data_IF_001239521729
#
_entry.id   IF_001239521729
#
_cell.length_a   1.000
_cell.length_b   1.000
_cell.length_c   1.000
_cell.angle_alpha   90.00
_cell.angle_beta   90.00
_cell.angle_gamma   90.00
#
_symmetry.space_group_name_H-M   'P 1'
#
loop_
_entity.id
_entity.type
_entity.pdbx_description
1 polymer ?
#
# COMPACT_ATOMS: atom_id res chain seq x y z
N UNK A 1 -11.43 10.54 3.49
CA UNK A 1 -10.41 9.89 4.49
C UNK A 1 -9.21 9.60 3.32
N UNK A 2 -8.00 10.17 3.83
CA UNK A 2 -7.11 10.21 3.03
C UNK A 2 -6.19 8.99 3.01
N UNK A 3 -5.70 8.11 1.91
CA UNK A 3 -5.34 7.20 1.83
C UNK A 3 -4.14 6.94 0.72
N UNK A 4 -3.43 6.01 0.61
CA UNK A 4 -2.54 5.63 0.35
C UNK A 4 -2.57 4.30 -0.55
N UNK A 5 -3.13 3.96 -1.94
CA UNK A 5 -2.70 2.56 -2.28
C UNK A 5 -1.34 2.07 -2.80
N UNK A 6 -1.55 0.47 -2.41
CA UNK A 6 0.08 -0.28 -3.02
C UNK A 6 -0.15 -1.37 -3.23
N UNK A 7 0.70 -0.87 -4.78
CA UNK A 7 0.43 -2.78 -5.57
C UNK A 7 1.89 -2.94 -5.81
N UNK A 8 2.22 -4.52 -5.51
CA UNK A 8 3.31 -5.26 -6.01
C UNK A 8 2.97 -5.96 -7.09
N UNK A 9 3.67 -6.30 -7.95
CA UNK A 9 3.37 -7.15 -8.88
C UNK A 9 4.38 -7.82 -9.31
N UNK A 10 4.99 -8.79 -9.80
CA UNK A 10 5.88 -9.70 -11.01
C UNK A 10 5.72 -9.67 -12.30
N UNK A 11 6.95 -9.35 -12.47
CA UNK A 11 7.29 -8.92 -14.66
C UNK A 11 6.42 -9.71 -14.82
N UNK A 12 5.85 -9.02 -15.69
CA UNK A 12 4.77 -9.43 -17.11
C UNK A 12 2.71 -9.38 -16.61
N UNK A 13 2.66 -9.54 -15.08
CA UNK A 13 1.49 -8.54 -14.43
C UNK A 13 0.79 -7.42 -15.35
N UNK A 14 -0.12 -7.40 -15.30
CA UNK A 14 -0.70 -6.43 -15.77
C UNK A 14 -1.15 -5.00 -14.32
N UNK A 15 -1.33 -4.08 -14.48
CA UNK A 15 -1.93 -3.05 -13.19
C UNK A 15 -3.30 -3.53 -13.21
N UNK A 16 -3.60 -3.34 -11.69
CA UNK A 16 -4.94 -3.59 -11.31
C UNK A 16 -5.57 -2.53 -10.16
N UNK A 17 -4.46 -1.28 -10.56
CA UNK A 17 -4.05 0.11 -9.99
C UNK A 17 -5.41 0.60 -9.88
N UNK A 18 -5.62 1.10 -11.17
CA UNK A 18 -7.28 1.45 -11.77
C UNK A 18 -8.25 0.84 -11.33
N UNK A 19 -8.24 -0.03 -11.13
CA UNK A 19 -9.74 -0.62 -10.79
C UNK A 19 -9.25 -0.22 -9.03
N UNK A 20 -8.36 -0.90 -8.25
CA UNK A 20 -8.08 -0.25 -6.76
C UNK A 20 -8.51 1.07 -6.50
N UNK A 21 -8.03 2.22 -7.59
CA UNK A 21 -8.65 3.28 -7.26
C UNK A 21 -10.39 3.59 -7.05
N UNK A 22 -10.65 3.06 -8.23
CA UNK A 22 -12.14 3.41 -8.43
C UNK A 22 -12.85 2.74 -6.76
N UNK A 23 -12.64 1.43 -6.55
CA UNK A 23 -13.21 0.76 -5.36
C UNK A 23 -12.63 1.54 -4.34
N UNK A 24 -11.39 2.41 -4.06
CA UNK A 24 -11.19 3.53 -2.88
C UNK A 24 -12.34 4.54 -2.88
N UNK A 25 -12.35 5.24 -4.21
CA UNK A 25 -13.15 6.44 -3.95
C UNK A 25 -14.66 6.23 -4.09
N UNK A 26 -14.98 4.97 -4.71
CA UNK A 26 -16.54 4.14 -4.19
C UNK A 26 -16.25 4.00 -2.53
N UNK A 27 -15.67 3.39 -2.13
CA UNK A 27 -15.96 3.48 -0.53
C UNK A 27 -15.89 4.73 0.21
N UNK A 28 -15.87 5.81 -0.50
CA UNK A 28 -15.51 6.95 0.04
C UNK A 28 -14.44 7.93 0.77
N UNK A 29 -13.02 7.00 0.09
CA UNK A 29 -11.35 7.19 0.94
C UNK A 29 -11.39 8.68 -0.88
N UNK A 30 -10.60 9.09 -0.02
CA UNK A 30 -9.54 10.31 -0.99
C UNK A 30 -8.31 9.34 -1.25
N UNK A 31 -7.94 9.50 -2.47
CA UNK A 31 -6.17 8.85 -2.50
C UNK A 31 -5.85 9.97 -3.15
N UNK A 32 -4.28 9.81 -2.24
CA UNK A 32 -3.92 10.85 -1.78
C UNK A 32 -2.11 10.46 -2.55
N UNK A 33 -2.48 9.16 -2.66
CA UNK A 33 -0.73 9.03 -2.91
C UNK A 33 -0.94 7.32 -3.78
N UNK A 34 -0.36 6.87 -4.20
CA UNK A 34 0.21 5.72 -5.19
C UNK A 34 1.61 4.54 -4.48
N UNK A 35 1.76 3.64 -4.22
CA UNK A 35 3.10 3.16 -4.07
C UNK A 35 2.79 1.61 -5.15
N UNK A 36 3.90 1.79 -6.42
CA UNK A 36 3.91 0.65 -7.05
C UNK A 36 5.64 -0.35 -6.61
N UNK A 37 5.56 -1.13 -7.02
CA UNK A 37 7.08 -2.14 -6.52
C UNK A 37 6.68 -3.58 -7.96
N UNK A 38 7.38 -3.53 -9.04
CA UNK A 38 7.73 -5.15 -9.70
C UNK A 38 8.95 -5.82 -8.99
N UNK A 39 8.74 -6.80 -8.49
CA UNK A 39 9.03 -7.90 -7.53
C UNK A 39 8.71 -9.38 -6.93
N UNK A 40 9.23 -9.89 -6.45
CA UNK A 40 8.36 -11.22 -5.36
C UNK A 40 8.38 -10.58 -4.52
N UNK A 41 7.39 -11.46 -3.69
CA UNK A 41 6.91 -10.32 -1.94
C UNK A 41 7.92 -10.36 -1.25
N UNK A 42 8.46 -9.61 -0.48
CA UNK A 42 8.94 -9.50 1.11
C UNK A 42 8.37 -10.40 2.02
N UNK A 43 8.74 -11.41 2.63
CA UNK A 43 8.22 -12.23 3.48
C UNK A 43 7.62 -11.08 5.03
N UNK A 44 8.42 -10.22 5.00
CA UNK A 44 8.07 -9.31 6.07
C UNK A 44 7.06 -8.27 5.79
N UNK A 45 7.09 -7.59 4.63
CA UNK A 45 6.33 -6.17 4.00
C UNK A 45 5.22 -6.36 3.14
N UNK A 46 5.50 -7.15 2.04
CA UNK A 46 5.28 -7.67 0.62
C UNK A 46 5.87 -6.92 -0.21
N UNK A 47 6.31 -5.76 -0.19
CA UNK A 47 6.76 -4.87 -0.60
C UNK A 47 8.36 -4.31 -0.12
N UNK A 48 9.23 -4.11 -0.71
CA UNK A 48 10.91 -4.03 -0.10
C UNK A 48 11.01 -2.68 0.62
N UNK A 49 12.23 -3.04 1.56
CA UNK A 49 12.20 -2.25 2.87
C UNK A 49 12.41 -0.71 2.58
N UNK A 50 13.41 -0.70 1.35
CA UNK A 50 13.42 0.91 0.79
C UNK A 50 12.29 1.25 0.85
N UNK A 51 10.93 1.03 -0.30
CA UNK A 51 10.15 0.71 -0.21
C UNK A 51 8.81 1.73 0.37
N UNK A 52 9.33 0.72 2.08
CA UNK A 52 8.66 0.81 3.17
C UNK A 52 8.82 2.35 3.63
N UNK A 53 10.32 2.78 3.72
CA UNK A 53 10.56 3.83 3.96
C UNK A 53 10.11 5.13 2.82
N UNK A 54 10.05 4.80 1.82
CA UNK A 54 9.05 6.10 0.48
C UNK A 54 7.76 5.86 0.99
N UNK A 55 7.10 4.99 1.62
CA UNK A 55 5.89 4.93 1.56
C UNK A 55 5.43 5.34 3.14
N UNK A 56 6.46 5.68 4.20
CA UNK A 56 6.23 5.94 5.37
C UNK A 56 6.67 7.38 5.27
N UNK A 57 7.60 7.82 4.19
CA UNK A 57 7.73 9.49 4.23
C UNK A 57 6.67 10.13 3.64
N UNK A 58 5.86 9.09 2.55
CA UNK A 58 4.53 9.90 1.72
C UNK A 58 3.35 9.72 2.94
N UNK A 59 3.36 8.75 3.40
CA UNK A 59 2.20 8.73 4.59
C UNK A 59 2.37 10.20 5.59
N UNK A 60 3.44 10.52 5.86
CA UNK A 60 3.41 12.01 6.74
C UNK A 60 3.33 12.87 5.65
N UNK A 61 3.94 12.72 4.47
CA UNK A 61 3.86 14.30 3.59
C UNK A 61 2.19 14.40 3.08
N UNK A 62 1.49 13.31 2.64
CA UNK A 62 -0.25 13.67 2.67
C UNK A 62 -0.81 13.49 3.91
N UNK A 63 -0.46 13.19 4.44
CA UNK A 63 -1.27 13.04 6.00
C UNK A 63 -2.27 12.02 5.86
N UNK A 64 -1.58 10.99 5.35
CA UNK A 64 -2.52 10.07 4.73
C UNK A 64 -3.13 8.96 6.20
N UNK A 65 -4.08 8.65 6.46
CA UNK A 65 -4.50 8.16 7.62
C UNK A 65 -4.82 6.61 7.28
N UNK A 66 -4.44 5.63 6.39
CA UNK A 66 -4.84 4.47 6.28
C UNK A 66 -3.76 4.48 4.72
N UNK A 67 -3.28 2.97 4.54
CA UNK A 67 -2.54 2.31 3.63
C UNK A 67 -3.20 1.23 2.72
N UNK A 68 -3.80 1.08 1.66
CA UNK A 68 -4.89 0.00 1.50
C UNK A 68 -4.06 -1.11 0.25
N UNK A 69 -3.56 -1.41 0.36
CA UNK A 69 -2.74 -2.59 -0.52
C UNK A 69 -3.55 -3.67 -1.29
N UNK A 70 -3.39 -3.46 -2.69
CA UNK A 70 -3.82 -4.46 -3.44
C UNK A 70 -3.53 -6.23 -3.34
N UNK A 71 -2.62 -6.21 -2.71
CA UNK A 71 -2.04 -7.88 -2.56
C UNK A 71 -2.22 -8.43 -1.12
N UNK A 72 -2.80 -9.40 -0.83
CA UNK A 72 -3.43 -10.12 -0.44
C UNK A 72 -1.91 -10.32 1.20
N UNK A 73 -2.41 -9.11 1.99
CA UNK A 73 -1.30 -9.76 3.48
C UNK A 73 -1.21 -10.84 4.28
N UNK A 74 -0.52 -11.58 4.87
CA UNK A 74 -0.14 -12.33 5.95
C UNK A 74 -0.57 -11.14 7.46
N UNK A 75 -1.32 -11.86 8.29
CA UNK A 75 -1.30 -11.01 9.66
C UNK A 75 -0.02 -10.26 10.27
N UNK A 76 1.17 -10.92 9.89
CA UNK A 76 2.43 -10.40 10.70
C UNK A 76 2.91 -9.13 9.33
N UNK A 77 2.64 -9.66 8.15
CA UNK A 77 2.87 -8.40 7.21
C UNK A 77 2.19 -7.32 7.45
N UNK A 78 0.76 -6.92 7.81
CA UNK A 78 -0.21 -6.19 7.94
C UNK A 78 -0.06 -5.43 9.30
N UNK A 79 0.37 -6.20 10.14
CA UNK A 79 1.19 -5.59 11.61
C UNK A 79 2.41 -5.16 11.81
N UNK A 80 3.59 -6.08 10.91
CA UNK A 80 4.84 -5.15 10.61
C UNK A 80 4.48 -4.01 9.71
N UNK A 81 3.78 -3.72 8.62
CA UNK A 81 3.63 -2.55 8.54
C UNK A 81 2.92 -1.68 8.93
N UNK A 82 2.19 -1.59 9.51
CA UNK A 82 1.45 -0.82 10.14
C UNK A 82 2.12 -0.12 11.63
N UNK A 83 3.03 -0.93 12.11
CA UNK A 83 4.25 -0.35 12.94
C UNK A 83 5.32 0.57 12.52
N UNK A 84 5.50 0.18 11.36
CA UNK A 84 6.57 1.46 10.40
C UNK A 84 5.75 2.26 10.22
N UNK A 85 4.55 2.35 9.46
CA UNK A 85 4.16 3.42 9.07
C UNK A 85 3.33 4.37 9.84
N UNK A 86 3.21 4.08 11.04
CA UNK A 86 2.22 4.31 12.23
C UNK A 86 0.73 4.83 11.89
N UNK A 87 -0.07 4.43 10.75
CA UNK A 87 -1.53 4.31 10.08
C UNK A 87 -1.75 2.83 9.89
N UNK A 88 -3.55 2.68 9.75
CA UNK A 88 -4.14 1.54 9.66
C UNK A 88 -3.38 1.13 8.03
N UNK A 89 -3.23 -0.26 8.07
CA UNK A 89 -2.46 -1.17 6.74
C UNK A 89 -3.80 -2.42 6.43
N UNK A 90 -4.80 -1.99 5.44
CA UNK A 90 -5.63 -3.16 5.31
C UNK A 90 -5.19 -3.81 3.28
N UNK A 91 -5.89 -5.02 3.26
CA UNK A 91 -5.34 -5.51 2.33
C UNK A 91 -7.28 -5.61 1.52
#
# INVERSE_FOLDING_TARGET
MPVILVERRVRGEKSLLAELRLLAEAAGYEVVGVVTQVRGPDPRYNIGSGKVKELAQLVKETGARKVIFFNELKPHQAYSLAKELGVEVID
#
